data_IF_621117182951
#
_entry.id   IF_621117182951
#
_cell.length_a   1.000
_cell.length_b   1.000
_cell.length_c   1.000
_cell.angle_alpha   90.00
_cell.angle_beta   90.00
_cell.angle_gamma   90.00
#
_symmetry.space_group_name_H-M   'P 1'
#
loop_
_entity.id
_entity.type
_entity.pdbx_description
1 polymer ?
#
# COMPACT_ATOMS: atom_id res chain seq x y z
N UNK A 1 -4.18 28.01 -8.97
CA UNK A 1 -3.24 27.36 -9.73
C UNK A 1 -1.98 27.17 -9.70
N UNK A 2 -1.09 25.98 -9.12
CA UNK A 2 0.37 26.47 -9.03
C UNK A 2 0.87 25.33 -9.84
N UNK A 3 1.80 25.76 -11.18
CA UNK A 3 2.78 24.61 -11.61
C UNK A 3 3.05 23.76 -11.22
N UNK A 4 3.03 22.10 -12.17
CA UNK A 4 3.50 21.26 -11.21
C UNK A 4 4.58 21.51 -11.47
N UNK A 5 6.18 21.56 -10.92
CA UNK A 5 7.23 21.63 -11.12
C UNK A 5 7.97 20.40 -10.60
N UNK A 6 8.32 19.47 -11.30
CA UNK A 6 8.08 18.16 -11.25
C UNK A 6 9.35 17.78 -10.54
N UNK A 7 10.42 18.56 -10.24
CA UNK A 7 12.01 18.16 -9.96
C UNK A 7 12.35 19.54 -8.23
N UNK A 8 11.10 19.88 -7.53
CA UNK A 8 11.25 20.52 -6.50
C UNK A 8 11.31 19.83 -5.39
N UNK A 9 12.88 19.48 -4.92
CA UNK A 9 13.25 18.91 -3.88
C UNK A 9 13.20 19.78 -2.82
N UNK A 10 13.05 19.46 -1.58
CA UNK A 10 13.41 20.44 -0.83
C UNK A 10 12.92 21.66 -0.15
N UNK A 11 12.07 22.12 -1.38
CA UNK A 11 10.77 23.40 -1.05
C UNK A 11 9.58 23.13 -0.01
N UNK A 12 9.60 23.84 -0.07
CA UNK A 12 8.08 24.40 0.66
C UNK A 12 6.50 23.30 -0.05
N UNK A 13 6.66 23.51 -0.99
CA UNK A 13 5.58 23.00 -2.13
C UNK A 13 6.31 21.66 -1.82
N UNK A 14 7.19 20.71 -1.47
CA UNK A 14 8.02 19.47 -1.74
C UNK A 14 7.14 19.03 -0.23
N UNK A 15 7.53 19.94 0.92
CA UNK A 15 6.96 19.38 2.23
C UNK A 15 5.70 19.27 2.23
N UNK A 16 5.02 20.15 1.91
CA UNK A 16 3.75 19.94 1.67
C UNK A 16 2.84 18.79 1.04
N UNK A 17 3.15 18.38 -0.08
CA UNK A 17 3.22 17.20 -0.88
C UNK A 17 3.38 16.05 0.57
N UNK A 18 4.48 15.86 0.90
CA UNK A 18 5.48 14.81 1.75
C UNK A 18 3.96 14.88 3.13
N UNK A 19 3.96 16.00 3.27
CA UNK A 19 2.94 15.79 4.70
C UNK A 19 1.65 15.38 4.38
N UNK A 20 0.92 16.13 3.15
CA UNK A 20 -0.33 15.54 2.42
C UNK A 20 0.17 13.83 2.21
N UNK A 21 0.84 13.28 1.49
CA UNK A 21 1.05 11.80 1.20
C UNK A 21 1.43 11.12 3.08
N UNK A 22 1.77 11.38 4.07
CA UNK A 22 1.79 10.82 5.12
C UNK A 22 0.23 11.23 5.77
N UNK A 23 -0.34 12.39 5.86
CA UNK A 23 -1.68 11.98 6.19
C UNK A 23 -2.76 11.05 5.14
N UNK A 24 -2.45 10.97 4.08
CA UNK A 24 -3.67 10.32 2.91
C UNK A 24 -3.08 8.62 3.45
N UNK A 25 -1.77 8.57 4.21
CA UNK A 25 -1.11 6.38 4.76
C UNK A 25 -1.82 6.52 5.60
N UNK A 26 -1.82 7.64 6.45
CA UNK A 26 -2.76 7.43 8.30
C UNK A 26 -4.09 7.15 8.24
N UNK A 27 -4.58 7.81 7.51
CA UNK A 27 -6.58 7.71 7.05
C UNK A 27 -6.55 6.28 6.42
N UNK A 28 -5.70 6.43 5.28
CA UNK A 28 -6.16 4.73 4.62
C UNK A 28 -5.90 3.30 5.52
N UNK A 29 -5.18 3.30 6.83
CA UNK A 29 -4.33 3.09 7.82
C UNK A 29 -5.41 2.42 8.65
N UNK A 30 -6.16 3.67 9.08
CA UNK A 30 -7.53 4.29 10.00
C UNK A 30 -8.32 3.37 9.99
N UNK A 31 -8.94 3.68 8.16
CA UNK A 31 -9.70 3.10 7.48
C UNK A 31 -10.08 1.89 7.33
N UNK A 32 -8.43 0.81 7.31
CA UNK A 32 -8.12 -0.44 7.02
C UNK A 32 -7.78 -1.10 8.60
N UNK A 33 -8.06 -0.56 9.43
CA UNK A 33 -7.27 -1.09 10.83
C UNK A 33 -7.86 -0.26 12.27
N UNK A 34 -7.56 -0.81 13.15
CA UNK A 34 -7.91 -0.70 14.83
C UNK A 34 -6.61 -0.91 15.32
N UNK A 35 -6.50 0.53 16.12
CA UNK A 35 -5.55 0.10 17.39
C UNK A 35 -5.62 -0.51 18.21
N UNK A 36 -4.22 -1.72 18.33
CA UNK A 36 -4.23 -3.03 19.19
C UNK A 36 -3.69 -2.47 20.78
N UNK A 37 -3.90 -2.82 21.92
CA UNK A 37 -3.75 -2.65 23.28
C UNK A 37 -3.55 -1.38 23.76
N UNK A 38 -4.68 -0.63 23.19
CA UNK A 38 -4.92 0.72 24.01
C UNK A 38 -4.37 1.60 24.31
N UNK A 39 -3.20 1.62 24.23
CA UNK A 39 -1.84 3.04 24.59
C UNK A 39 -1.73 3.97 23.47
N UNK A 40 -1.80 5.40 23.18
CA UNK A 40 -1.21 5.68 22.48
C UNK A 40 -0.06 6.45 22.73
N UNK A 41 0.95 6.03 23.39
CA UNK A 41 2.14 5.84 23.55
C UNK A 41 3.70 5.07 23.00
N UNK A 42 3.10 3.65 22.26
CA UNK A 42 4.01 2.82 22.07
C UNK A 42 3.38 3.34 20.71
N UNK A 43 4.53 3.21 19.74
CA UNK A 43 4.14 3.50 18.29
C UNK A 43 3.30 2.55 17.76
N UNK A 44 2.67 3.28 16.95
CA UNK A 44 1.24 2.85 16.72
C UNK A 44 1.07 1.31 15.81
N UNK A 45 0.72 -0.01 16.72
CA UNK A 45 0.44 -0.99 16.39
C UNK A 45 -1.13 -1.09 15.97
N UNK A 46 -1.59 -1.56 14.55
CA UNK A 46 -2.69 -1.76 14.26
C UNK A 46 -3.40 -3.39 13.76
N UNK A 47 -4.58 -3.54 13.85
CA UNK A 47 -5.09 -4.90 13.27
C UNK A 47 -5.88 -4.54 12.38
N UNK A 48 -5.95 -5.33 10.91
CA UNK A 48 -6.33 -5.48 9.66
C UNK A 48 -8.12 -5.27 10.56
N UNK A 49 -9.29 -5.09 9.54
CA UNK A 49 -10.73 -5.41 10.47
C UNK A 49 -11.23 -6.99 10.00
N UNK A 50 -11.63 -7.61 10.98
CA UNK A 50 -11.95 -8.81 11.44
C UNK A 50 -12.80 -9.35 10.24
N UNK A 51 -12.39 -10.50 10.30
CA UNK A 51 -13.09 -11.60 9.15
C UNK A 51 -14.52 -11.82 8.79
N UNK A 52 -15.20 -10.03 9.26
CA UNK A 52 -16.94 -10.29 8.54
C UNK A 52 -16.77 -9.03 8.10
N UNK A 53 -15.40 -8.33 7.64
CA UNK A 53 -15.67 -7.05 6.82
C UNK A 53 -15.02 -7.46 5.63
N UNK A 54 -15.16 -8.65 5.52
CA UNK A 54 -14.08 -8.92 3.92
C UNK A 54 -15.34 -8.68 2.56
N UNK A 55 -16.41 -8.50 2.75
CA UNK A 55 -17.24 -7.49 2.18
C UNK A 55 -17.11 -5.98 2.04
N UNK A 56 -15.89 -5.39 2.39
CA UNK A 56 -15.76 -4.34 2.47
C UNK A 56 -14.53 -3.77 1.64
N UNK A 57 -14.85 -2.81 0.83
CA UNK A 57 -13.85 -2.00 -0.05
C UNK A 57 -13.43 -0.49 0.66
N UNK A 58 -11.88 -0.41 0.63
CA UNK A 58 -11.85 1.61 0.65
C UNK A 58 -11.74 1.81 -0.91
N UNK A 59 -12.15 2.69 -0.96
CA UNK A 59 -12.29 3.55 -2.17
C UNK A 59 -11.10 5.04 -2.18
N UNK A 60 -10.25 4.89 -2.48
CA UNK A 60 -9.09 5.82 -2.70
C UNK A 60 -9.29 6.72 -4.44
N UNK A 61 -9.79 7.68 -3.72
CA UNK A 61 -9.88 9.02 -5.22
C UNK A 61 -8.53 9.02 -5.37
N UNK A 62 -8.36 9.74 -7.14
CA UNK A 62 -6.80 10.47 -7.57
C UNK A 62 -7.56 11.65 -7.97
N UNK A 63 -7.29 12.62 -7.72
CA UNK A 63 -7.36 13.80 -8.70
C UNK A 63 -5.90 14.40 -8.97
N UNK A 64 -5.83 14.75 -10.59
CA UNK A 64 -5.11 14.83 -10.85
C UNK A 64 -5.38 16.91 -11.68
N UNK A 65 -4.39 17.37 -12.52
CA UNK A 65 -4.59 18.34 -12.69
C UNK A 65 -5.10 18.30 -14.48
N UNK A 66 -5.10 16.97 -14.57
CA UNK A 66 -5.16 16.46 -16.27
C UNK A 66 -6.59 16.76 -16.92
N UNK A 67 -7.44 17.31 -16.14
CA UNK A 67 -9.31 17.63 -15.95
C UNK A 67 -9.63 18.45 -15.08
N UNK A 68 -10.48 19.46 -15.41
CA UNK A 68 -11.84 19.84 -14.46
C UNK A 68 -11.85 19.37 -13.22
N UNK A 69 -12.17 20.44 -11.98
CA UNK A 69 -12.57 20.03 -10.93
C UNK A 69 -13.65 18.86 -10.56
N UNK A 70 -14.47 18.30 -11.39
CA UNK A 70 -15.42 17.94 -10.86
C UNK A 70 -15.21 16.35 -10.82
N UNK A 71 -14.94 15.66 -10.89
CA UNK A 71 -14.27 14.04 -11.29
C UNK A 71 -13.31 13.82 -10.50
N UNK A 72 -12.99 12.27 -9.99
CA UNK A 72 -11.67 11.37 -9.65
C UNK A 72 -11.39 11.21 -11.14
N UNK A 73 -10.31 11.19 -11.54
CA UNK A 73 -9.58 10.91 -12.56
C UNK A 73 -9.84 9.07 -12.22
N UNK A 74 -8.73 8.32 -11.32
CA UNK A 74 -8.63 7.17 -10.90
C UNK A 74 -9.38 7.34 -9.13
N UNK A 75 -9.58 5.78 -9.41
CA UNK A 75 -10.19 5.14 -7.92
C UNK A 75 -9.35 4.16 -8.15
N UNK A 76 -8.72 3.55 -6.75
CA UNK A 76 -7.83 2.66 -6.20
C UNK A 76 -9.40 1.52 -5.49
N UNK A 77 -9.21 0.50 -5.67
CA UNK A 77 -10.13 -0.14 -4.81
C UNK A 77 -9.48 -1.05 -4.14
N UNK A 78 -9.29 -1.08 -2.88
CA UNK A 78 -8.45 -2.35 -1.63
C UNK A 78 -9.40 -3.00 -0.84
N UNK A 79 -9.03 -4.03 -0.64
CA UNK A 79 -9.33 -5.01 0.23
C UNK A 79 -10.00 -4.45 1.42
N UNK A 80 -10.56 -4.15 2.68
CA UNK A 80 -10.34 -3.65 3.85
C UNK A 80 -9.56 -5.18 4.81
N UNK A 81 -10.08 -6.32 4.36
CA UNK A 81 -9.72 -6.96 5.61
C UNK A 81 -8.39 -7.54 5.22
N UNK A 82 -7.45 -7.39 4.03
CA UNK A 82 -6.09 -7.30 4.21
C UNK A 82 -5.02 -6.45 3.05
N UNK A 83 -5.81 -5.36 2.66
CA UNK A 83 -5.67 -3.99 1.83
C UNK A 83 -4.75 -4.92 0.76
N UNK A 84 -5.36 -5.73 0.28
CA UNK A 84 -4.61 -5.62 -1.36
C UNK A 84 -5.68 -4.93 -2.38
N UNK A 85 -4.74 -4.13 -3.24
CA UNK A 85 -5.41 -3.87 -4.19
C UNK A 85 -6.50 -4.83 -5.29
N UNK A 86 -7.51 -4.52 -5.25
CA UNK A 86 -8.54 -5.43 -5.93
C UNK A 86 -9.03 -5.12 -7.17
N UNK A 87 -8.49 -3.55 -7.28
CA UNK A 87 -8.99 -3.31 -8.82
C UNK A 87 -9.04 -1.49 -9.09
N UNK A 88 -9.31 -1.11 -10.21
CA UNK A 88 -9.16 0.60 -10.37
C UNK A 88 -10.57 0.94 -10.92
N UNK A 89 -10.28 2.36 -11.44
CA UNK A 89 -11.58 2.66 -12.48
C UNK A 89 -10.73 3.83 -12.97
N UNK A 90 -10.69 4.21 -13.75
CA UNK A 90 -10.05 5.46 -15.09
C UNK A 90 -11.27 5.51 -16.04
N UNK A 91 -11.58 6.93 -16.05
CA UNK A 91 -12.69 7.55 -17.05
C UNK A 91 -13.64 6.58 -17.63
N UNK A 92 -14.17 6.36 -16.67
CA UNK A 92 -15.81 5.45 -16.59
C UNK A 92 -15.10 4.17 -17.04
N UNK A 93 -14.43 3.75 -16.72
CA UNK A 93 -13.63 2.02 -17.16
C UNK A 93 -13.66 1.43 -15.83
N UNK A 94 -13.35 0.42 -15.37
CA UNK A 94 -13.83 -0.93 -14.31
C UNK A 94 -12.93 -1.71 -14.35
N UNK A 95 -11.84 -1.92 -13.71
CA UNK A 95 -10.70 -3.01 -14.20
C UNK A 95 -10.24 -3.73 -12.96
N UNK A 96 -10.15 -5.21 -12.81
CA UNK A 96 -10.20 -6.00 -11.86
C UNK A 96 -8.81 -7.11 -12.42
N UNK A 97 -8.41 -7.24 -10.66
CA UNK A 97 -7.47 -8.33 -10.92
C UNK A 97 -8.18 -9.86 -11.27
N UNK A 98 -7.49 -11.00 -12.04
CA UNK A 98 -8.41 -12.26 -12.02
C UNK A 98 -8.21 -13.10 -10.94
N UNK A 99 -7.06 -12.40 -9.98
CA UNK A 99 -7.46 -13.16 -8.50
C UNK A 99 -8.37 -12.92 -7.41
N UNK A 100 -9.43 -11.09 -7.98
CA UNK A 100 -9.93 -10.85 -7.40
C UNK A 100 -11.15 -11.25 -7.54
N UNK A 101 -11.80 -11.81 -8.79
CA UNK A 101 -12.94 -11.64 -9.40
C UNK A 101 -13.75 -13.75 -9.48
N UNK A 102 -14.95 -13.38 -9.43
CA UNK A 102 -15.91 -14.63 -8.57
C UNK A 102 -15.47 -15.83 -10.28
N UNK A 103 -15.33 -17.07 -9.87
CA UNK A 103 -15.84 -18.06 -10.68
C UNK A 103 -13.88 -18.61 -11.57
N UNK A 104 -13.31 -17.85 -11.73
CA UNK A 104 -12.01 -18.17 -12.06
C UNK A 104 -10.83 -18.72 -10.96
N UNK A 105 -11.27 -19.91 -10.82
CA UNK A 105 -10.02 -20.82 -10.33
C UNK A 105 -9.38 -20.56 -8.30
N UNK A 106 -9.75 -19.06 -8.26
CA UNK A 106 -8.89 -18.53 -6.87
C UNK A 106 -9.10 -19.43 -5.91
N UNK A 107 -7.53 -20.31 -5.42
CA UNK A 107 -7.96 -21.07 -4.08
C UNK A 107 -7.86 -20.67 -3.02
N UNK A 108 -7.35 -19.04 -3.36
CA UNK A 108 -7.60 -18.76 -1.49
C UNK A 108 -8.76 -17.58 -1.93
N UNK A 109 -9.39 -18.25 -1.01
CA UNK A 109 -11.13 -17.10 -0.10
C UNK A 109 -10.17 -15.88 0.06
N UNK A 110 -9.25 -15.10 0.65
CA UNK A 110 -8.64 -14.11 0.99
C UNK A 110 -8.50 -13.09 -0.08
N UNK A 111 -8.51 -13.70 -1.08
CA UNK A 111 -8.37 -12.52 -2.45
C UNK A 111 -9.58 -12.35 -2.85
N UNK A 112 -10.52 -13.20 -2.85
CA UNK A 112 -11.73 -13.47 -3.58
C UNK A 112 -12.57 -11.69 -2.65
N UNK A 113 -12.73 -11.20 -4.27
CA UNK A 113 -13.89 -9.71 -3.38
C UNK A 113 -14.59 -9.84 -4.39
N UNK A 114 -16.31 -9.54 -4.61
CA UNK A 114 -17.07 -9.60 -5.16
C UNK A 114 -17.18 -7.68 -5.58
N UNK A 115 -16.05 -7.31 -6.09
CA UNK A 115 -15.80 -5.68 -6.18
C UNK A 115 -17.06 -4.88 -7.21
N UNK A 116 -17.44 -5.70 -7.93
CA UNK A 116 -18.41 -5.05 -8.99
C UNK A 116 -19.93 -4.51 -7.89
N UNK A 117 -20.30 -6.15 -7.22
CA UNK A 117 -21.72 -5.68 -6.26
C UNK A 117 -20.95 -4.59 -4.85
N UNK A 118 -20.13 -4.64 -4.49
CA UNK A 118 -19.52 -3.72 -3.02
C UNK A 118 -19.74 -2.47 -4.03
N UNK A 119 -19.08 -2.65 -5.06
CA UNK A 119 -19.35 -1.38 -6.05
C UNK A 119 -20.74 -0.47 -5.74
N UNK A 120 -21.12 -1.60 -6.66
CA UNK A 120 -23.39 -1.40 -6.89
C UNK A 120 -23.46 -0.68 -5.44
N UNK A 121 -23.29 -1.39 -4.41
CA UNK A 121 -23.91 -1.33 -3.13
C UNK A 121 -23.44 0.22 -2.65
N UNK A 122 -21.94 0.20 -2.63
CA UNK A 122 -21.59 1.65 -2.58
C UNK A 122 -22.18 2.64 -3.05
N UNK A 123 -22.32 3.00 -4.15
CA UNK A 123 -22.76 3.81 -4.99
C UNK A 123 -24.40 3.76 -5.62
N UNK A 124 -25.09 3.05 -4.22
CA UNK A 124 -26.55 2.73 -5.38
C UNK A 124 -26.98 2.46 -6.14
N UNK A 125 -26.37 1.70 -6.82
CA UNK A 125 -26.45 1.49 -8.79
C UNK A 125 -27.60 0.40 -8.35
N UNK A 126 -28.44 0.46 -8.99
CA UNK A 126 -29.42 -0.37 -9.80
C UNK A 126 -28.91 -1.76 -10.47
N UNK A 127 -27.37 -1.56 -10.83
CA UNK A 127 -27.02 -2.78 -11.77
C UNK A 127 -25.76 -2.99 -11.49
N UNK A 128 -24.93 -3.76 -10.86
CA UNK A 128 -23.59 -3.72 -11.17
C UNK A 128 -22.71 -3.36 -12.43
N UNK A 129 -21.96 -2.27 -12.31
CA UNK A 129 -21.01 -2.12 -13.13
C UNK A 129 -20.19 -3.15 -13.65
N UNK A 130 -19.67 -3.54 -14.82
CA UNK A 130 -18.50 -4.70 -15.70
C UNK A 130 -17.70 -4.18 -14.77
N UNK A 131 -17.08 -5.04 -14.10
CA UNK A 131 -15.23 -4.75 -14.10
C UNK A 131 -14.99 -5.16 -15.30
N UNK A 132 -13.51 -5.32 -15.60
CA UNK A 132 -12.77 -5.69 -17.03
C UNK A 132 -11.98 -6.32 -16.69
N UNK A 133 -11.94 -7.83 -16.78
CA UNK A 133 -10.62 -8.53 -16.30
C UNK A 133 -9.50 -8.13 -16.73
N UNK A 134 -8.28 -7.99 -16.16
CA UNK A 134 -7.05 -7.46 -16.07
C UNK A 134 -6.05 -8.85 -17.02
N UNK A 135 -6.50 -9.82 -16.90
CA UNK A 135 -5.82 -11.21 -17.38
C UNK A 135 -5.02 -11.67 -16.50
N UNK A 136 -4.24 -11.00 -15.63
CA UNK A 136 -3.46 -11.51 -14.41
C UNK A 136 -4.08 -10.49 -13.06
N UNK A 137 -2.86 -11.28 -11.94
CA UNK A 137 -2.88 -11.39 -10.78
C UNK A 137 -2.59 -10.47 -9.76
N UNK A 138 -2.89 -9.76 -8.89
CA UNK A 138 -3.04 -8.58 -8.54
C UNK A 138 -1.37 -9.06 -7.61
N UNK A 139 -1.32 -10.23 -7.64
CA UNK A 139 0.16 -10.21 -6.89
C UNK A 139 1.82 -9.92 -7.03
N UNK A 140 3.22 -9.72 -6.30
CA UNK A 140 4.12 -8.85 -6.64
C UNK A 140 4.69 -10.10 -8.67
N UNK A 141 4.52 -11.91 -7.89
CA UNK A 141 5.30 -12.29 -9.07
C UNK A 141 4.50 -12.20 -10.39
N UNK A 142 3.21 -11.57 -10.49
CA UNK A 142 2.36 -11.60 -11.30
C UNK A 142 2.68 -10.05 -12.22
N UNK A 143 2.43 -9.48 -11.36
CA UNK A 143 3.19 -7.68 -11.79
C UNK A 143 4.39 -7.10 -12.07
N UNK A 144 5.09 -8.06 -11.08
CA UNK A 144 6.73 -7.20 -11.71
C UNK A 144 7.31 -8.68 -10.80
N UNK A 145 7.29 -9.79 -11.81
CA UNK A 145 8.13 -10.88 -11.47
C UNK A 145 9.75 -10.77 -11.56
N UNK A 146 10.64 -9.86 -12.14
CA UNK A 146 11.79 -9.40 -11.75
C UNK A 146 12.39 -7.89 -10.78
N UNK A 147 10.99 -8.33 -9.96
CA UNK A 147 11.27 -6.90 -8.56
C UNK A 147 11.51 -5.90 -9.10
N UNK A 148 11.54 -5.29 -10.30
CA UNK A 148 12.37 -4.10 -10.73
C UNK A 148 11.83 -3.02 -9.99
N UNK A 149 10.82 -2.53 -9.44
CA UNK A 149 9.93 -2.35 -8.23
C UNK A 149 10.39 -1.35 -6.84
N UNK A 150 11.27 -2.48 -6.93
CA UNK A 150 12.49 -2.06 -5.42
C UNK A 150 13.58 -1.23 -6.03
N UNK A 151 13.99 -0.70 -6.84
CA UNK A 151 14.78 -0.13 -7.15
C UNK A 151 14.52 0.88 -7.75
N UNK A 152 12.51 1.38 -8.17
CA UNK A 152 12.33 2.27 -8.55
C UNK A 152 11.58 3.54 -7.79
N UNK A 153 12.23 4.76 -8.12
CA UNK A 153 12.31 5.75 -7.08
C UNK A 153 10.86 6.09 -6.70
N UNK A 154 10.40 6.25 -5.77
CA UNK A 154 8.84 7.03 -4.99
C UNK A 154 9.15 8.63 -5.15
N UNK A 155 9.92 9.55 -6.25
CA UNK A 155 9.71 10.74 -6.64
C UNK A 155 8.59 10.62 -6.71
N UNK A 156 7.74 12.16 -6.92
CA UNK A 156 6.36 13.19 -7.03
C UNK A 156 6.20 12.83 -8.09
N UNK A 157 7.40 13.29 -9.19
CA UNK A 157 7.14 12.85 -10.62
C UNK A 157 7.24 11.28 -11.08
N UNK A 158 7.43 10.68 -9.95
CA UNK A 158 7.74 9.02 -10.85
C UNK A 158 5.87 8.95 -10.18
N UNK A 159 5.39 9.39 -9.61
CA UNK A 159 4.30 8.69 -8.41
C UNK A 159 2.80 9.34 -9.61
N UNK A 160 2.96 10.04 -10.41
CA UNK A 160 2.34 10.70 -11.48
C UNK A 160 2.55 10.19 -12.22
N UNK A 161 3.90 10.04 -13.10
CA UNK A 161 3.76 9.14 -14.19
C UNK A 161 3.11 7.92 -13.83
N UNK A 162 3.01 7.11 -13.10
CA UNK A 162 2.56 5.86 -12.78
C UNK A 162 0.81 6.04 -12.65
N UNK A 163 0.73 7.06 -11.74
CA UNK A 163 -0.85 7.14 -12.07
C UNK A 163 -1.58 8.00 -12.99
N UNK A 164 -0.89 8.64 -14.08
CA UNK A 164 -1.37 9.42 -15.35
C UNK A 164 -1.22 7.83 -16.35
N UNK A 165 -0.08 7.08 -16.19
CA UNK A 165 -0.19 5.61 -17.07
C UNK A 165 -1.80 5.10 -16.93
N UNK A 166 -2.12 4.92 -15.77
CA UNK A 166 -3.49 4.20 -15.27
C UNK A 166 -4.79 5.12 -15.29
N UNK A 167 -4.69 6.38 -15.21
CA UNK A 167 -5.70 7.28 -16.27
C UNK A 167 -5.61 7.19 -17.89
N UNK A 168 -4.52 7.22 -18.52
CA UNK A 168 -4.71 7.40 -20.01
C UNK A 168 -4.58 5.77 -20.17
N UNK A 169 -4.82 4.68 -19.50
CA UNK A 169 -5.30 3.93 -19.99
C UNK A 169 -6.03 3.04 -21.11
N UNK A 170 -5.57 3.06 -22.10
CA UNK A 170 -6.22 2.17 -23.89
C UNK A 170 -7.13 0.93 -23.07
N UNK A 171 -8.05 0.32 -23.73
CA UNK A 171 -8.70 -1.05 -23.15
C UNK A 171 -7.40 -2.09 -23.64
N UNK A 172 -6.75 -1.99 -24.53
CA UNK A 172 -5.90 -2.56 -25.33
C UNK A 172 -4.82 -2.86 -24.90
N UNK A 173 -4.17 -2.36 -23.64
CA UNK A 173 -2.65 -2.32 -23.20
C UNK A 173 -2.70 -3.16 -21.55
N UNK A 174 -3.64 -3.83 -20.93
CA UNK A 174 -3.27 -4.23 -19.37
C UNK A 174 -2.51 -4.28 -18.87
N UNK A 175 -1.10 -5.16 -20.13
CA UNK A 175 0.14 -5.82 -19.57
C UNK A 175 0.75 -4.65 -19.59
N UNK A 176 0.81 -3.48 -20.06
CA UNK A 176 2.09 -2.64 -19.93
C UNK A 176 1.84 -1.47 -18.77
N UNK A 177 0.68 -1.74 -17.54
CA UNK A 177 0.42 -1.25 -16.51
C UNK A 177 1.20 -2.28 -15.35
N UNK A 178 1.43 -2.92 -15.10
CA UNK A 178 1.90 -4.07 -14.34
C UNK A 178 2.85 -3.39 -13.83
N UNK A 179 3.71 -2.76 -13.51
CA UNK A 179 4.72 -2.44 -12.99
C UNK A 179 4.51 -0.96 -12.11
N UNK A 180 3.41 -0.19 -13.06
CA UNK A 180 2.93 0.80 -12.56
C UNK A 180 1.81 0.80 -11.19
N UNK A 181 1.37 -0.40 -11.56
CA UNK A 181 0.05 -1.23 -10.44
C UNK A 181 1.08 -1.72 -9.48
N UNK A 182 1.83 -2.96 -9.40
CA UNK A 182 2.86 -2.66 -8.50
C UNK A 182 4.20 -1.91 -7.75
N UNK A 183 3.95 -0.79 -8.60
CA UNK A 183 4.54 0.17 -7.84
C UNK A 183 3.56 1.21 -6.77
N UNK A 184 2.49 1.52 -7.59
CA UNK A 184 1.33 2.12 -6.66
C UNK A 184 0.99 1.01 -5.36
N UNK A 185 0.74 -0.28 -5.46
CA UNK A 185 0.67 -0.88 -4.08
C UNK A 185 1.61 -0.64 -3.42
N UNK A 186 2.94 -0.63 -3.73
CA UNK A 186 4.22 -0.37 -2.81
C UNK A 186 3.72 1.37 -2.27
N UNK A 187 3.75 1.96 -2.88
CA UNK A 187 3.60 3.35 -2.37
C UNK A 187 2.18 3.74 -1.70
N UNK A 188 0.70 2.75 -1.52
CA UNK A 188 -0.21 2.47 -0.85
C UNK A 188 -0.34 1.70 0.34
N UNK A 189 -0.49 0.32 -0.33
CA UNK A 189 -1.14 -0.88 0.36
C UNK A 189 0.58 -1.37 1.52
N UNK A 190 1.66 -1.33 0.91
CA UNK A 190 2.67 -1.63 1.62
C UNK A 190 3.24 -0.25 2.20
N UNK A 191 2.90 0.96 2.18
CA UNK A 191 3.34 2.20 3.20
C UNK A 191 2.34 1.97 4.32
N UNK A 192 0.74 1.68 3.36
CA UNK A 192 0.22 1.84 5.00
C UNK A 192 0.35 0.67 6.23
N UNK A 193 1.03 -0.79 5.25
CA UNK A 193 0.75 -1.91 6.46
C UNK A 193 2.65 -1.65 7.36
N UNK A 194 3.63 -0.92 6.85
CA UNK A 194 5.14 -0.28 7.82
C UNK A 194 4.98 0.95 7.44
N UNK A 195 5.47 1.55 8.89
CA UNK A 195 5.34 2.95 8.46
C UNK A 195 6.84 3.65 8.22
N UNK A 196 7.99 2.04 8.33
CA UNK A 196 9.37 2.52 7.07
C UNK A 196 8.97 2.80 6.20
N UNK A 197 8.00 2.15 5.33
CA UNK A 197 7.83 2.04 4.04
C UNK A 197 7.61 3.84 3.40
N UNK A 198 6.01 4.16 4.23
CA UNK A 198 5.75 5.15 4.70
C UNK A 198 6.58 6.91 4.45
N UNK A 199 7.83 6.33 5.50
CA UNK A 199 8.74 7.26 5.89
C UNK A 199 9.70 7.35 4.43
N UNK A 200 10.08 6.10 4.07
CA UNK A 200 10.94 6.22 2.91
C UNK A 200 10.25 6.89 1.44
N UNK A 201 9.09 6.78 1.44
CA UNK A 201 8.46 6.74 0.23
C UNK A 201 7.72 8.67 0.50
N UNK A 202 7.44 9.26 1.39
CA UNK A 202 7.53 10.36 2.25
C UNK A 202 8.87 10.79 1.93
N UNK A 203 9.82 10.83 2.09
CA UNK A 203 11.08 11.36 2.16
C UNK A 203 11.61 11.59 0.76
N UNK A 204 11.01 10.71 0.31
CA UNK A 204 11.81 10.11 -1.78
C UNK A 204 10.74 11.59 -2.32
N UNK A 205 9.34 11.88 -1.90
CA UNK A 205 8.29 12.86 -2.32
C UNK A 205 8.96 14.19 -1.63
N UNK A 206 8.96 14.13 -0.52
CA UNK A 206 9.40 15.53 0.29
C UNK A 206 10.94 16.01 -0.63
N UNK A 207 11.69 15.26 0.01
CA UNK A 207 13.47 15.42 -0.12
C UNK A 207 13.95 14.67 -1.34
N UNK A 208 13.71 14.09 -2.07
CA UNK A 208 14.36 13.40 -3.05
C UNK A 208 14.98 12.03 -2.81
N UNK A 209 14.75 12.07 -1.36
CA UNK A 209 15.51 10.15 -0.67
C UNK A 209 15.69 10.51 0.57
N UNK A 210 15.71 10.27 1.47
CA UNK A 210 15.82 9.31 2.56
C UNK A 210 16.84 9.87 3.31
N UNK A 211 17.02 11.15 3.69
CA UNK A 211 18.53 11.08 3.90
C UNK A 211 18.88 10.57 5.99
N UNK A 212 17.64 9.81 6.31
CA UNK A 212 18.21 9.09 7.65
C UNK A 212 19.47 7.56 7.58
N UNK A 213 19.12 7.22 5.96
CA UNK A 213 19.84 6.47 5.36
C UNK A 213 21.24 7.03 4.59
N UNK A 214 22.36 7.77 5.36
CA UNK A 214 23.09 8.26 4.57
C UNK A 214 23.88 7.01 4.12
N UNK A 215 24.28 6.21 4.37
CA UNK A 215 25.20 4.93 4.42
C UNK A 215 24.52 4.43 3.37
N UNK A 216 23.72 4.46 2.60
CA UNK A 216 22.71 3.91 1.21
C UNK A 216 22.71 5.04 0.24
N UNK A 217 23.38 5.94 0.25
CA UNK A 217 22.97 7.13 -0.38
C UNK A 217 21.91 8.15 -0.56
N UNK A 218 20.90 8.24 0.51
CA UNK A 218 19.81 8.84 0.65
C UNK A 218 18.67 8.42 -0.05
N UNK A 219 18.59 6.67 -0.05
CA UNK A 219 18.00 6.17 -1.14
C UNK A 219 16.17 7.06 -1.05
N UNK A 220 15.99 6.54 -2.95
CA UNK A 220 14.67 7.42 -3.40
C UNK A 220 14.09 6.01 -3.09
N UNK A 221 14.14 4.56 -2.97
CA UNK A 221 13.33 3.53 -3.85
C UNK A 221 13.62 2.64 -2.48
N UNK A 222 12.74 1.69 -2.01
CA UNK A 222 12.68 0.41 -0.95
C UNK A 222 13.74 -0.23 -1.03
N UNK A 223 14.27 -0.71 -1.65
CA UNK A 223 15.57 -1.44 -1.80
C UNK A 223 15.27 -2.81 -0.83
N UNK A 224 16.43 -3.90 -0.50
CA UNK A 224 15.91 -4.84 -0.16
C UNK A 224 15.33 -5.26 0.91
N UNK A 225 15.73 -4.02 1.92
CA UNK A 225 14.80 -3.91 3.13
C UNK A 225 13.39 -4.00 2.75
N UNK A 226 13.16 -3.22 2.33
CA UNK A 226 11.59 -2.89 2.06
C UNK A 226 10.89 -4.35 1.59
N UNK A 227 11.72 -4.62 0.47
CA UNK A 227 10.75 -5.67 0.03
C UNK A 227 10.94 -7.02 0.44
N UNK A 228 11.73 -7.43 1.70
CA UNK A 228 11.66 -8.06 2.13
C UNK A 228 10.98 -7.92 3.29
N UNK A 229 10.03 -6.64 3.82
CA UNK A 229 9.02 -6.84 4.48
C UNK A 229 8.32 -6.84 3.98
N UNK A 230 7.63 -6.65 2.63
CA UNK A 230 6.28 -7.17 2.23
C UNK A 230 6.18 -8.42 2.13
N UNK A 231 7.14 -9.48 1.90
CA UNK A 231 7.43 -10.76 2.10
C UNK A 231 7.02 -11.03 3.38
N UNK A 232 7.58 -10.38 4.67
CA UNK A 232 7.50 -10.82 6.01
C UNK A 232 6.21 -10.61 6.48
N UNK A 233 5.11 -9.74 6.50
CA UNK A 233 4.26 -8.88 6.63
C UNK A 233 3.56 -9.96 7.42
N UNK A 234 3.08 -11.49 7.20
CA UNK A 234 2.47 -12.50 7.70
C UNK A 234 3.08 -12.82 9.00
N UNK A 235 4.49 -13.01 8.82
CA UNK A 235 5.75 -13.82 9.46
C UNK A 235 5.04 -12.44 10.91
N UNK A 236 5.47 -10.92 10.48
CA UNK A 236 5.48 -9.98 11.55
C UNK A 236 4.53 -9.47 11.99
N UNK A 237 3.33 -10.14 11.95
CA UNK A 237 1.45 -9.42 12.07
C UNK A 237 1.91 -10.94 12.96
N UNK A 238 2.08 -12.13 13.24
CA UNK A 238 2.10 -13.29 14.00
C UNK A 238 3.22 -13.19 14.92
N UNK A 239 4.38 -12.27 14.85
CA UNK A 239 5.24 -12.30 15.95
C UNK A 239 4.54 -11.13 16.80
N UNK A 240 3.83 -9.68 16.19
CA UNK A 240 3.22 -8.75 16.91
C UNK A 240 2.14 -9.63 17.64
N UNK A 241 1.38 -10.50 17.18
CA UNK A 241 0.25 -10.82 18.07
C UNK A 241 0.83 -12.24 19.01
N UNK A 242 1.97 -12.03 18.84
CA UNK A 242 1.92 -13.89 19.72
C UNK A 242 3.08 -12.49 21.14
N UNK A 243 3.89 -11.60 20.86
CA UNK A 243 4.03 -10.59 21.78
C UNK A 243 3.32 -9.99 22.51
N UNK A 244 2.23 -9.79 22.38
CA UNK A 244 0.88 -8.93 23.03
C UNK A 244 0.08 -9.84 24.04
N UNK A 245 0.42 -11.19 23.34
CA UNK A 245 -0.48 -12.24 24.29
C UNK A 245 0.71 -12.83 24.95
N UNK A 246 1.47 -12.79 25.19
CA UNK A 246 2.92 -13.08 26.10
C UNK A 246 3.38 -14.42 25.74
N UNK A 247 2.86 -14.84 24.48
CA UNK A 247 3.07 -16.38 23.79
C UNK A 247 4.32 -16.34 23.14
N UNK A 248 5.37 -15.39 22.86
CA UNK A 248 6.50 -15.14 21.91
C UNK A 248 7.38 -16.31 22.81
N UNK A 249 7.56 -17.74 22.43
CA UNK A 249 8.51 -18.78 22.55
C UNK A 249 9.34 -18.56 20.89
N UNK A 250 10.62 -18.30 20.88
CA UNK A 250 11.70 -18.70 20.35
C UNK A 250 11.32 -17.66 18.17
N UNK A 251 10.00 -17.24 18.59
CA UNK A 251 9.59 -16.51 16.61
C UNK A 251 10.84 -15.31 16.64
N UNK A 252 11.21 -15.64 15.52
CA UNK A 252 12.07 -14.15 15.13
C UNK A 252 11.62 -13.90 13.54
N UNK A 253 11.63 -13.22 13.42
CA UNK A 253 11.46 -12.67 11.79
C UNK A 253 12.90 -11.65 11.30
N UNK A 254 13.71 -11.91 10.11
CA UNK A 254 14.93 -11.15 9.71
C UNK A 254 14.36 -10.64 8.38
N UNK A 255 14.43 -9.74 8.43
CA UNK A 255 14.47 -8.37 7.31
C UNK A 255 15.86 -7.84 6.97
N UNK A 256 16.67 -8.40 5.70
CA UNK A 256 17.93 -7.56 5.33
C UNK A 256 18.50 -7.90 6.32
N UNK A 257 18.83 -9.00 7.12
CA UNK A 257 20.10 -9.15 7.75
C UNK A 257 19.83 -8.48 9.09
N UNK A 258 18.64 -7.64 9.04
CA UNK A 258 18.03 -7.15 10.54
C UNK A 258 17.05 -8.73 11.73
N UNK A 259 17.45 -9.08 12.80
CA UNK A 259 16.30 -9.82 12.90
C UNK A 259 15.08 -9.38 14.08
N UNK A 260 14.36 -9.28 14.12
CA UNK A 260 13.30 -8.77 14.78
C UNK A 260 12.44 -10.03 15.93
N UNK A 261 12.17 -9.95 17.05
CA UNK A 261 11.78 -10.81 18.12
C UNK A 261 10.86 -10.68 18.99
N UNK A 262 10.34 -9.25 18.68
CA UNK A 262 9.14 -8.76 19.73
C UNK A 262 8.71 -7.35 19.39
N UNK A 263 7.85 -6.96 19.69
CA UNK A 263 7.38 -5.17 19.52
C UNK A 263 8.42 -3.98 19.64
N UNK A 264 8.96 -4.04 20.80
CA UNK A 264 10.13 -3.89 20.97
C UNK A 264 11.64 -3.21 19.77
N UNK A 265 11.56 -4.22 19.24
CA UNK A 265 12.34 -4.39 17.72
C UNK A 265 11.50 -3.76 16.63
N UNK A 266 9.95 -4.08 16.58
CA UNK A 266 9.14 -3.68 15.56
C UNK A 266 8.94 -2.18 15.62
N UNK A 267 8.95 -1.26 17.11
CA UNK A 267 8.79 -0.18 17.14
C UNK A 267 10.04 0.42 17.12
N UNK A 268 10.90 0.13 17.46
CA UNK A 268 12.60 0.54 17.01
C UNK A 268 12.89 1.02 18.44
N UNK A 269 12.82 0.48 19.53
CA UNK A 269 12.71 1.31 21.01
C UNK A 269 14.78 0.57 21.07
N UNK A 270 14.77 -0.73 20.69
CA UNK A 270 15.82 -1.49 20.78
C UNK A 270 16.66 -0.64 19.84
N UNK A 271 18.36 -0.23 20.20
CA UNK A 271 19.38 -0.10 19.12
C UNK A 271 19.86 -0.84 18.00
N UNK A 272 20.29 -0.23 17.36
CA UNK A 272 20.78 -1.46 15.89
C UNK A 272 19.97 -1.96 14.92
N UNK A 273 18.53 -1.36 14.83
CA UNK A 273 17.62 -1.96 13.65
C UNK A 273 16.79 -0.74 13.65
N UNK A 274 16.08 -0.65 11.86
CA UNK A 274 14.76 0.33 11.85
C UNK A 274 13.72 -0.26 12.80
N UNK A 275 13.39 1.06 13.55
CA UNK A 275 11.61 0.64 13.47
C UNK A 275 11.01 0.62 12.37
N UNK A 276 10.19 -0.18 12.32
CA UNK A 276 8.99 -0.66 11.10
C UNK A 276 7.69 0.17 11.35
N UNK A 277 6.98 0.28 12.55
CA UNK A 277 6.32 1.26 13.08
C UNK A 277 5.97 2.28 12.16
N UNK A 278 3.93 2.82 11.91
CA UNK A 278 3.25 1.99 12.43
C UNK A 278 3.48 0.39 12.01
N UNK A 279 2.62 -0.67 12.59
CA UNK A 279 2.27 -2.00 11.55
C UNK A 279 0.79 -1.82 11.58
N UNK A 280 0.37 -2.34 10.45
CA UNK A 280 -0.64 -3.08 10.07
C UNK A 280 -1.00 -4.17 9.94
N UNK A 281 -0.94 -5.34 11.50
CA UNK A 281 -1.19 -6.76 10.95
C UNK A 281 -2.75 -7.22 10.63
N UNK A 282 -1.70 -8.14 10.14
CA UNK A 282 -3.35 -9.39 10.22
C UNK A 282 -3.93 -9.81 11.21
N UNK A 283 -5.32 -9.19 11.20
CA UNK A 283 -6.09 -10.15 12.24
C UNK A 283 -6.62 -11.39 12.24
N UNK A 284 -5.71 -11.99 13.44
CA UNK A 284 -6.29 -13.34 13.78
C UNK A 284 -4.73 -13.76 13.31
N UNK A 285 -4.08 -13.96 13.00
CA UNK A 285 -2.49 -14.34 12.78
C UNK A 285 -2.35 -14.97 14.19
N UNK A 286 -1.60 -16.41 14.69
CA UNK A 286 -1.33 -16.82 15.51
C UNK A 286 -0.55 -17.54 14.99
#
# INVERSE_FOLDING_TARGET
MENFQSDEVGTSAAYSRAHAYNRFIQDLRTQAGTLIGGQSTLGQLYDTQQSGTRDRIIQVHVWTNLAGPSESHLALYFNAANLYLVGFSSRNRHYQFSDSSPGQGVSDPVLRTNLSELYRQANGLRTAPLFQNLGYRGNYPSLDPGNARVNREYRSYQIMGAVNSLIDTAPLLPNALRRDLAFLIGATSEATRFGWIQRRVSAAIGNGGDASDPQNHNPAHLGEFGRQLELRWSDLSRLAHRDLDGSVRNATVTIDNRTYRNINDILGINAGRPGISPILALHGSR
#
